data_IF_971746934066
#
_entry.id   IF_971746934066
#
_cell.length_a   1.000
_cell.length_b   1.000
_cell.length_c   1.000
_cell.angle_alpha   90.00
_cell.angle_beta   90.00
_cell.angle_gamma   90.00
#
_symmetry.space_group_name_H-M   'P 1'
#
loop_
_entity.id
_entity.type
_entity.pdbx_description
1 polymer ?
#
# COMPACT_ATOMS: atom_id res chain seq x y z
N UNK A 1 -2.73 -1.20 5.01
CA UNK A 1 -1.67 -1.24 4.73
C UNK A 1 -0.68 -0.03 4.88
N UNK A 2 -1.45 1.43 4.96
CA UNK A 2 -0.64 2.41 5.07
C UNK A 2 -0.21 3.11 6.20
N UNK A 3 -0.43 2.21 7.71
CA UNK A 3 0.17 2.49 8.90
C UNK A 3 1.51 2.11 9.21
N UNK A 4 2.01 1.39 7.96
CA UNK A 4 3.38 1.41 8.35
C UNK A 4 4.97 2.73 7.27
N UNK A 5 3.97 3.83 7.11
CA UNK A 5 4.68 4.62 5.98
C UNK A 5 5.54 5.25 7.09
N UNK A 6 4.44 6.10 8.39
CA UNK A 6 5.03 6.33 9.56
C UNK A 6 5.90 6.37 10.21
N UNK A 7 6.15 5.18 10.71
CA UNK A 7 7.34 4.51 11.55
C UNK A 7 8.73 3.92 10.32
N UNK A 8 8.09 3.53 9.39
CA UNK A 8 9.13 3.18 8.47
C UNK A 8 10.11 4.60 7.85
N UNK A 9 9.18 5.94 7.81
CA UNK A 9 9.82 7.19 7.83
C UNK A 9 10.66 7.42 8.90
N UNK A 10 10.22 7.37 10.33
CA UNK A 10 10.81 7.93 11.88
C UNK A 10 12.06 7.03 11.50
N UNK A 11 11.86 5.40 11.35
CA UNK A 11 12.70 4.11 12.66
C UNK A 11 13.84 3.67 11.68
N UNK A 12 13.06 3.98 10.15
CA UNK A 12 13.69 2.84 9.34
C UNK A 12 14.35 3.18 8.61
N UNK A 13 14.28 4.48 7.93
CA UNK A 13 14.52 4.96 6.86
C UNK A 13 15.99 5.71 6.70
N UNK A 14 16.68 6.08 6.02
CA UNK A 14 18.00 6.18 5.98
C UNK A 14 18.18 6.79 4.90
N UNK A 15 19.40 8.00 4.83
CA UNK A 15 19.18 9.64 3.78
C UNK A 15 19.47 8.80 2.42
N UNK A 16 18.35 9.40 1.41
CA UNK A 16 18.93 8.86 0.19
C UNK A 16 18.27 7.65 -0.82
N UNK A 17 17.19 7.08 0.66
CA UNK A 17 16.54 5.94 0.23
C UNK A 17 15.70 6.53 -1.12
N UNK A 18 15.00 5.35 -2.15
CA UNK A 18 14.19 5.32 -2.73
C UNK A 18 13.01 5.02 -2.10
N UNK A 19 11.71 5.01 -2.04
CA UNK A 19 10.50 4.66 -1.65
C UNK A 19 9.56 4.61 -2.52
N UNK A 20 9.21 3.55 -2.80
CA UNK A 20 7.93 2.89 -4.11
C UNK A 20 6.83 3.08 -2.40
N UNK A 21 5.88 4.01 -2.87
CA UNK A 21 4.59 4.13 -2.00
C UNK A 21 3.30 3.13 -3.20
N UNK A 22 3.28 2.10 -2.49
CA UNK A 22 2.72 1.09 -3.25
C UNK A 22 0.61 0.91 -2.55
N UNK A 23 0.21 1.39 -3.60
CA UNK A 23 -1.71 0.74 -3.51
C UNK A 23 -2.18 -0.04 -4.63
N UNK A 24 -2.82 -0.84 -4.05
CA UNK A 24 -3.40 -2.24 -4.63
C UNK A 24 -4.78 -1.74 -5.05
N UNK A 25 -5.32 -1.87 -6.05
CA UNK A 25 -7.09 -1.24 -6.43
C UNK A 25 -7.53 -2.38 -6.95
N UNK A 26 -8.31 -2.81 -5.69
CA UNK A 26 -8.88 -4.20 -6.16
C UNK A 26 -10.52 -3.61 -6.95
N UNK A 27 -10.65 -3.76 -8.18
CA UNK A 27 -11.82 -3.53 -9.35
C UNK A 27 -13.06 -4.15 -8.33
N UNK A 28 -13.85 -3.91 -8.86
CA UNK A 28 -15.51 -4.74 -8.76
C UNK A 28 -15.12 -5.48 -9.85
N UNK A 29 -16.11 -6.45 -9.84
CA UNK A 29 -16.16 -7.67 -11.35
C UNK A 29 -16.60 -6.68 -12.22
N UNK A 30 -16.62 -7.05 -13.51
CA UNK A 30 -16.99 -6.34 -14.52
C UNK A 30 -17.85 -6.97 -14.13
N UNK A 31 -19.69 -6.46 -14.47
CA UNK A 31 -21.15 -6.86 -15.31
C UNK A 31 -21.41 -8.15 -15.95
N UNK A 32 -21.44 -9.12 -15.41
CA UNK A 32 -21.87 -10.09 -17.18
C UNK A 32 -22.85 -9.81 -17.02
N UNK A 33 -23.44 -8.82 -18.15
CA UNK A 33 -24.85 -8.93 -18.03
C UNK A 33 -24.83 -8.94 -19.66
N UNK A 34 -26.38 -9.73 -20.73
CA UNK A 34 -26.23 -9.09 -22.19
C UNK A 34 -27.41 -8.41 -22.40
N UNK A 35 -26.46 -7.87 -23.83
CA UNK A 35 -27.27 -6.80 -24.37
C UNK A 35 -28.64 -6.32 -24.13
N UNK A 36 -29.75 -5.24 -24.86
CA UNK A 36 -28.83 -4.36 -24.49
C UNK A 36 -28.06 -3.31 -23.09
N UNK A 37 -28.58 -3.79 -22.09
CA UNK A 37 -28.19 -3.53 -20.64
C UNK A 37 -27.10 -3.38 -19.83
N UNK A 38 -26.23 -3.49 -21.15
CA UNK A 38 -24.57 -3.97 -21.31
C UNK A 38 -24.19 -2.27 -20.63
N UNK A 39 -24.85 -1.72 -21.70
CA UNK A 39 -23.72 -0.16 -21.88
C UNK A 39 -23.98 0.80 -20.22
N UNK A 40 -25.29 0.69 -20.22
CA UNK A 40 -25.27 1.72 -18.93
C UNK A 40 -24.74 1.06 -17.63
N UNK A 41 -24.55 -0.17 -17.56
CA UNK A 41 -23.77 -0.96 -16.35
C UNK A 41 -22.22 -0.75 -16.71
N UNK A 42 -21.93 -0.51 -17.96
CA UNK A 42 -20.57 -0.34 -18.38
C UNK A 42 -20.21 0.85 -17.84
N UNK A 43 -20.71 2.33 -17.84
CA UNK A 43 -20.53 3.50 -17.83
C UNK A 43 -20.87 3.26 -16.07
N UNK A 44 -21.78 2.91 -15.91
CA UNK A 44 -21.42 2.61 -13.82
C UNK A 44 -20.28 2.23 -13.38
N UNK A 45 -19.62 1.55 -14.08
CA UNK A 45 -18.75 0.12 -13.67
C UNK A 45 -17.45 0.96 -13.59
N UNK A 46 -17.17 1.88 -15.03
CA UNK A 46 -16.25 2.72 -14.99
C UNK A 46 -15.74 4.07 -13.91
N UNK A 47 -17.34 4.85 -13.48
CA UNK A 47 -17.21 5.65 -12.55
C UNK A 47 -17.14 4.68 -11.22
N UNK A 48 -17.25 4.17 -11.19
CA UNK A 48 -17.10 3.25 -9.66
C UNK A 48 -15.00 2.58 -9.82
N UNK A 49 -14.71 2.51 -11.12
CA UNK A 49 -13.34 2.27 -11.22
C UNK A 49 -12.26 3.48 -10.93
N UNK A 50 -12.75 4.31 -11.69
CA UNK A 50 -12.10 6.09 -11.66
C UNK A 50 -12.22 6.70 -10.54
N UNK A 51 -13.55 6.39 -9.67
CA UNK A 51 -13.57 6.87 -8.19
C UNK A 51 -12.48 6.05 -7.42
N UNK A 52 -12.27 4.88 -7.42
CA UNK A 52 -11.22 4.05 -6.83
C UNK A 52 -9.53 4.51 -7.09
N UNK A 53 -9.94 4.85 -8.27
CA UNK A 53 -8.21 5.63 -8.73
C UNK A 53 -7.99 6.49 -8.06
N UNK A 54 -9.38 7.63 -8.24
CA UNK A 54 -8.91 8.57 -7.46
C UNK A 54 -8.92 8.85 -5.93
N UNK A 55 -9.23 8.09 -5.44
CA UNK A 55 -9.26 7.58 -3.96
C UNK A 55 -7.97 7.17 -3.15
N UNK A 56 -7.45 6.21 -4.44
CA UNK A 56 -5.95 5.82 -4.42
C UNK A 56 -4.96 6.82 -4.66
N UNK A 57 -5.20 7.57 -5.32
CA UNK A 57 -4.34 8.95 -6.13
C UNK A 57 -4.02 9.93 -4.92
N UNK A 58 -5.47 10.49 -4.29
CA UNK A 58 -5.16 11.47 -3.01
C UNK A 58 -4.50 10.69 -2.02
N UNK A 59 -5.02 9.75 -1.65
CA UNK A 59 -4.14 8.97 -0.24
C UNK A 59 -2.18 8.75 -0.39
N UNK A 60 -2.45 8.27 -1.86
CA UNK A 60 -0.75 7.86 -2.45
C UNK A 60 0.16 9.29 -1.93
N UNK A 61 -0.23 10.67 -2.81
CA UNK A 61 -0.14 11.97 -2.84
C UNK A 61 -0.52 12.81 -1.28
N UNK A 62 -0.90 11.92 -0.18
CA UNK A 62 -1.20 12.47 1.00
C UNK A 62 0.51 11.86 1.33
N UNK A 63 0.73 10.78 1.60
CA UNK A 63 2.29 10.43 2.24
C UNK A 63 3.49 10.77 1.24
N UNK A 64 3.30 11.04 0.15
CA UNK A 64 4.18 11.36 -0.62
C UNK A 64 4.40 12.79 -0.06
N UNK A 65 3.67 13.81 0.42
CA UNK A 65 4.12 14.67 1.34
C UNK A 65 4.46 15.02 2.46
N UNK A 66 3.53 13.64 2.81
CA UNK A 66 4.44 13.30 4.53
C UNK A 66 6.27 13.27 4.52
N UNK A 67 6.16 12.67 3.61
CA UNK A 67 7.57 12.01 2.93
C UNK A 67 8.47 13.39 2.98
N UNK A 68 7.89 14.37 2.08
CA UNK A 68 8.73 15.42 1.06
C UNK A 68 8.78 16.69 2.18
N UNK A 69 7.56 17.05 3.07
CA UNK A 69 7.46 17.65 4.16
C UNK A 69 7.75 17.76 5.93
N UNK A 70 7.43 16.62 6.35
CA UNK A 70 7.47 16.16 7.40
C UNK A 70 8.79 15.76 7.50
N UNK A 71 9.31 14.85 6.59
CA UNK A 71 10.59 13.89 6.68
C UNK A 71 11.87 14.71 5.27
N UNK A 72 11.88 15.87 5.67
CA UNK A 72 12.90 16.72 4.29
C UNK A 72 14.18 16.76 5.24
N UNK A 73 14.32 16.72 6.10
CA UNK A 73 15.79 16.50 6.71
C UNK A 73 16.24 15.33 5.81
N UNK A 74 15.72 13.84 5.75
CA UNK A 74 16.07 12.79 5.46
C UNK A 74 16.63 12.62 4.04
N UNK A 75 16.30 13.43 3.19
CA UNK A 75 16.47 13.42 1.90
C UNK A 75 15.77 12.27 0.84
N UNK A 76 14.62 11.74 1.21
CA UNK A 76 14.15 10.62 0.76
C UNK A 76 13.54 11.02 -0.21
N UNK A 77 13.81 10.36 -1.17
CA UNK A 77 12.87 10.02 -2.56
C UNK A 77 11.60 9.48 -2.65
N UNK A 78 10.34 9.75 -2.55
CA UNK A 78 8.90 8.92 -2.66
C UNK A 78 8.02 8.95 -3.98
N UNK A 79 8.17 7.99 -4.42
CA UNK A 79 7.44 7.56 -5.53
C UNK A 79 6.36 7.05 -5.40
N UNK A 80 4.68 7.43 -5.65
CA UNK A 80 3.86 6.68 -5.89
C UNK A 80 3.40 5.96 -7.08
N UNK A 81 2.64 4.83 -6.71
CA UNK A 81 2.50 3.18 -7.57
C UNK A 81 1.78 2.88 -7.12
N UNK A 82 0.55 2.77 -8.01
CA UNK A 82 -0.91 2.17 -8.04
C UNK A 82 -0.57 1.02 -8.96
N UNK A 83 -0.55 -0.17 -8.27
CA UNK A 83 -0.76 -1.57 -8.53
C UNK A 83 -2.48 -2.13 -8.99
N UNK A 84 -2.41 -2.59 -10.17
CA UNK A 84 -3.55 -3.24 -10.89
C UNK A 84 -3.53 -4.47 -10.60
N UNK A 85 -4.51 -4.94 -10.21
CA UNK A 85 -4.39 -6.70 -10.32
C UNK A 85 -5.57 -7.54 -9.05
N UNK A 86 -6.22 -8.49 -9.41
CA UNK A 86 -7.13 -9.14 -8.64
C UNK A 86 -6.51 -10.11 -7.09
N UNK A 87 -4.83 -10.04 -7.84
CA UNK A 87 -4.39 -10.72 -6.24
C UNK A 87 -3.18 -9.95 -5.60
N UNK A 88 -3.55 -8.19 -4.84
CA UNK A 88 -2.65 -7.74 -4.65
C UNK A 88 -1.59 -8.33 -4.17
N UNK A 89 -1.77 -9.72 -2.97
CA UNK A 89 0.02 -10.22 -2.84
C UNK A 89 0.46 -10.73 -3.86
N UNK A 90 0.42 -11.02 -4.82
CA UNK A 90 0.78 -11.41 -6.49
C UNK A 90 1.50 -10.22 -6.67
N UNK A 91 0.87 -9.34 -7.06
CA UNK A 91 1.19 -7.84 -7.75
C UNK A 91 1.84 -7.10 -6.70
N UNK A 92 2.01 -7.48 -5.40
CA UNK A 92 2.87 -6.73 -4.89
C UNK A 92 4.73 -7.12 -4.77
N UNK A 93 4.45 -8.50 -5.30
CA UNK A 93 5.97 -9.43 -5.14
C UNK A 93 6.29 -9.03 -6.72
N UNK A 94 5.86 -9.14 -7.73
CA UNK A 94 5.72 -8.86 -9.29
C UNK A 94 6.43 -7.84 -8.90
N UNK A 95 5.68 -6.41 -8.51
CA UNK A 95 6.44 -4.97 -8.45
C UNK A 95 8.01 -4.95 -7.90
N UNK A 96 7.92 -5.28 -6.54
CA UNK A 96 9.17 -5.60 -5.99
C UNK A 96 10.69 -6.03 -7.00
N UNK A 97 9.99 -7.28 -7.35
CA UNK A 97 11.16 -7.93 -8.15
C UNK A 97 11.68 -6.84 -9.48
N UNK A 98 10.30 -6.08 -10.38
CA UNK A 98 10.24 -5.41 -11.27
C UNK A 98 11.63 -4.33 -11.01
N UNK A 99 11.28 -3.64 -9.57
CA UNK A 99 11.63 -2.34 -9.43
C UNK A 99 12.88 -2.68 -8.28
N UNK A 100 13.62 -4.27 -8.41
CA UNK A 100 14.28 -4.26 -7.52
C UNK A 100 14.58 -4.05 -6.71
N UNK A 101 13.99 -3.73 -5.76
CA UNK A 101 13.75 -3.46 -4.07
C UNK A 101 14.52 -3.97 -3.33
N UNK A 102 15.14 -3.46 -2.32
CA UNK A 102 15.68 -3.90 -1.34
C UNK A 102 15.11 -4.75 -0.11
N UNK A 103 14.12 -4.18 -0.26
CA UNK A 103 13.11 -4.57 0.95
C UNK A 103 11.73 -4.27 0.56
N UNK A 104 10.96 -4.96 1.51
CA UNK A 104 9.34 -5.12 1.23
C UNK A 104 8.91 -4.16 2.82
N UNK A 105 8.14 -3.41 2.85
CA UNK A 105 7.87 -3.10 4.02
C UNK A 105 6.22 -3.07 4.28
N UNK A 106 5.22 -3.56 4.65
CA UNK A 106 3.62 -3.73 4.55
C UNK A 106 3.48 -4.05 6.05
N UNK A 107 2.21 -3.03 5.93
CA UNK A 107 1.29 -3.18 7.20
C UNK A 107 0.82 -5.01 7.79
N UNK A 108 1.00 -5.52 8.90
CA UNK A 108 0.70 -6.31 9.07
C UNK A 108 -1.04 -7.02 8.60
N UNK A 109 -2.02 -5.71 8.48
CA UNK A 109 -3.30 -5.67 8.54
C UNK A 109 -3.82 -4.40 7.44
N UNK A 110 -4.99 -4.27 6.81
CA UNK A 110 -5.73 -3.51 6.14
C UNK A 110 -6.56 -2.65 7.31
N UNK A 111 -7.45 -2.09 6.88
CA UNK A 111 -8.34 -1.23 7.81
C UNK A 111 -9.51 -1.84 8.52
N UNK A 112 -9.55 -3.53 8.64
CA UNK A 112 -10.25 -4.39 9.13
C UNK A 112 -10.74 -4.54 10.50
N UNK A 113 -11.47 -4.29 11.02
CA UNK A 113 -11.98 -4.67 12.61
C UNK A 113 -11.89 -5.53 13.36
N UNK A 114 -10.62 -6.07 13.14
CA UNK A 114 -10.57 -7.35 13.97
C UNK A 114 -9.44 -7.33 14.98
N UNK A 115 -9.33 -7.60 16.34
CA UNK A 115 -8.92 -7.42 17.42
C UNK A 115 -7.55 -8.72 17.92
N UNK A 116 -7.18 -9.03 17.25
CA UNK A 116 -6.48 -10.45 17.57
C UNK A 116 -5.16 -10.46 16.58
N UNK A 117 -3.67 -10.20 17.28
CA UNK A 117 -2.62 -11.23 16.25
C UNK A 117 -2.61 -12.45 15.64
N UNK A 118 -3.08 -11.61 14.16
CA UNK A 118 -2.91 -12.80 13.18
C UNK A 118 -2.32 -11.27 11.96
N UNK A 119 -1.43 -12.27 11.14
CA UNK A 119 -1.48 -11.68 9.68
C UNK A 119 -2.89 -11.23 8.68
N UNK A 120 -2.55 -10.35 7.84
CA UNK A 120 -3.65 -10.03 6.95
C UNK A 120 -3.73 -10.93 5.89
N UNK A 121 -4.12 -11.29 5.34
CA UNK A 121 -4.50 -12.54 4.43
C UNK A 121 -3.10 -12.03 3.21
N UNK A 122 -3.49 -10.44 2.88
CA UNK A 122 -2.08 -10.14 2.22
C UNK A 122 -0.71 -10.68 2.45
N UNK A 123 -0.71 -9.94 3.51
CA UNK A 123 0.80 -9.70 4.36
C UNK A 123 1.21 -10.99 4.78
N UNK A 124 0.05 -11.79 5.31
CA UNK A 124 0.97 -13.21 5.18
C UNK A 124 0.88 -13.81 4.06
N UNK A 125 0.35 -13.87 2.53
CA UNK A 125 1.00 -14.09 1.32
C UNK A 125 2.49 -13.74 0.88
N UNK A 126 2.98 -12.15 1.33
CA UNK A 126 3.90 -11.66 0.60
C UNK A 126 5.03 -12.44 1.57
N UNK A 127 4.71 -12.26 3.25
CA UNK A 127 6.19 -12.53 4.10
C UNK A 127 6.34 -13.87 3.85
N UNK A 128 5.07 -14.99 3.04
CA UNK A 128 5.74 -16.45 2.53
C UNK A 128 6.25 -16.54 1.05
N UNK A 129 5.93 -15.48 0.64
CA UNK A 129 6.71 -15.97 -1.13
C UNK A 129 7.55 -14.81 -1.91
N UNK A 130 7.71 -13.92 -1.14
CA UNK A 130 8.73 -12.38 -1.79
C UNK A 130 9.82 -12.82 -1.55
N UNK A 131 10.66 -13.12 -2.68
CA UNK A 131 12.17 -12.83 -3.24
C UNK A 131 13.07 -12.27 -2.22
N UNK A 132 12.67 -10.98 -1.41
CA UNK A 132 13.42 -10.09 -0.74
C UNK A 132 12.75 -10.15 0.52
N UNK A 133 13.81 -9.60 1.30
CA UNK A 133 13.47 -9.20 2.63
C UNK A 133 11.89 -8.38 2.79
N UNK A 134 10.82 -9.42 3.61
CA UNK A 134 9.84 -8.92 4.37
C UNK A 134 9.57 -8.15 5.68
N UNK A 135 9.44 -6.47 6.15
CA UNK A 135 9.28 -5.95 7.37
C UNK A 135 7.90 -6.11 7.58
N UNK A 136 6.94 -6.41 8.51
CA UNK A 136 5.27 -6.47 8.94
C UNK A 136 5.57 -5.68 9.80
N UNK A 137 4.81 -4.71 9.56
CA UNK A 137 4.81 -3.68 10.80
C UNK A 137 3.21 -3.41 11.11
N UNK A 138 2.77 -4.11 12.75
CA UNK A 138 1.66 -4.07 13.75
C UNK A 138 1.22 -2.48 13.84
N UNK A 139 -0.12 -2.77 14.05
CA UNK A 139 -0.84 -1.59 14.24
C UNK A 139 -0.45 -0.59 15.31
N UNK A 140 0.01 -1.33 16.17
CA UNK A 140 0.53 -0.72 17.86
C UNK A 140 1.77 -0.31 18.37
N UNK A 141 2.37 -0.77 17.78
CA UNK A 141 3.61 -1.07 18.20
C UNK A 141 4.36 0.26 18.36
N UNK A 142 4.19 1.49 17.42
CA UNK A 142 5.02 2.50 17.24
C UNK A 142 4.54 3.75 18.01
N UNK A 143 3.15 3.47 18.85
CA UNK A 143 2.63 4.75 19.66
C UNK A 143 3.10 4.14 21.05
N UNK A 144 3.51 3.10 21.25
CA UNK A 144 3.55 2.54 22.46
C UNK A 144 5.58 2.05 23.25
N UNK A 145 6.08 2.00 22.31
CA UNK A 145 7.40 1.06 22.54
C UNK A 145 8.75 2.36 22.67
N UNK A 146 8.71 3.45 22.09
CA UNK A 146 10.15 4.23 22.27
C UNK A 146 9.13 6.05 22.55
N UNK A 147 10.17 6.09 23.51
CA UNK A 147 9.45 7.24 24.32
C UNK A 147 9.90 8.28 23.44
N UNK A 148 8.67 9.36 23.30
CA UNK A 148 9.09 10.66 22.22
C UNK A 148 10.31 11.68 22.98
N UNK A 149 11.82 11.68 22.38
CA UNK A 149 12.53 12.14 22.70
C UNK A 149 12.01 13.75 22.00
N UNK A 150 11.94 14.85 22.88
CA UNK A 150 11.58 16.25 22.87
C UNK A 150 12.78 17.25 21.82
#
# INVERSE_FOLDING_TARGET
MFFCIPGYLEYLSRNGDVVLIAHCIEYPPVPEKRFPYAYDYIGEWKDEVEKLRTKAKVLLHHYQTVCHVDYKHKQINCRPIILDGHKPGQVIIEEAVNENVDAVIIGARGLGKLRRTVLGSVSDFVVHHCPVPVTVVPPESWKHHYPHHS
#
